data_IF_051053980305
#
_entry.id   IF_051053980305
#
_cell.length_a   1.000
_cell.length_b   1.000
_cell.length_c   1.000
_cell.angle_alpha   90.00
_cell.angle_beta   90.00
_cell.angle_gamma   90.00
#
_symmetry.space_group_name_H-M   'P 1'
#
loop_
_entity.id
_entity.type
_entity.pdbx_description
1 polymer ?
#
# COMPACT_ATOMS: atom_id res chain seq x y z
N UNK A 1 6.86 -45.21 -40.57
CA UNK A 1 7.04 -46.50 -41.06
C UNK A 1 7.22 -47.50 -39.94
N UNK A 2 6.29 -48.70 -39.98
CA UNK A 2 6.03 -50.08 -39.00
C UNK A 2 6.76 -50.75 -39.83
N UNK A 3 8.11 -51.50 -38.91
CA UNK A 3 7.71 -52.78 -38.08
C UNK A 3 8.56 -53.66 -37.76
N UNK A 4 7.98 -54.42 -36.74
CA UNK A 4 9.20 -55.05 -35.85
C UNK A 4 9.18 -56.65 -36.57
N UNK A 5 9.91 -57.25 -36.58
CA UNK A 5 10.66 -58.58 -37.34
C UNK A 5 11.17 -59.63 -36.18
N UNK A 6 10.99 -60.71 -35.65
CA UNK A 6 11.57 -61.41 -34.54
C UNK A 6 12.20 -62.35 -36.29
N UNK A 7 13.60 -63.24 -35.62
CA UNK A 7 13.85 -64.18 -36.26
C UNK A 7 15.34 -63.84 -36.76
N UNK A 8 16.39 -63.84 -36.14
CA UNK A 8 17.72 -64.77 -36.65
C UNK A 8 17.94 -65.34 -35.01
N UNK A 9 17.36 -67.21 -35.94
CA UNK A 9 17.85 -68.25 -35.11
C UNK A 9 19.02 -68.79 -35.43
N UNK A 10 20.00 -69.40 -34.60
CA UNK A 10 20.67 -70.42 -34.98
C UNK A 10 22.19 -70.56 -34.98
N UNK A 11 23.18 -70.34 -33.81
CA UNK A 11 24.28 -71.11 -33.78
C UNK A 11 25.01 -71.60 -32.45
N UNK A 12 25.04 -72.53 -31.72
CA UNK A 12 25.40 -73.86 -32.22
C UNK A 12 25.56 -74.35 -30.63
N UNK A 13 25.26 -75.49 -30.24
CA UNK A 13 25.25 -76.87 -29.51
C UNK A 13 25.61 -77.72 -29.67
N UNK A 14 26.74 -78.12 -28.75
CA UNK A 14 26.64 -79.63 -28.27
C UNK A 14 27.40 -79.90 -26.82
N UNK A 15 26.66 -79.78 -25.75
CA UNK A 15 27.04 -80.55 -24.34
C UNK A 15 27.38 -82.26 -24.88
N UNK A 16 28.17 -83.22 -24.05
CA UNK A 16 28.04 -83.52 -22.69
C UNK A 16 29.15 -83.98 -22.05
N UNK A 17 28.49 -84.42 -20.46
CA UNK A 17 29.29 -84.95 -19.77
C UNK A 17 29.95 -83.57 -18.42
N UNK A 18 29.84 -84.38 -17.15
CA UNK A 18 29.53 -85.76 -16.28
C UNK A 18 30.37 -85.52 -15.20
N UNK A 19 30.18 -85.30 -14.00
CA UNK A 19 31.05 -86.04 -12.75
C UNK A 19 32.15 -84.92 -12.38
N UNK A 20 31.25 -84.62 -10.70
CA UNK A 20 31.46 -84.78 -10.06
C UNK A 20 32.90 -84.36 -9.11
N UNK A 21 33.04 -83.93 -7.62
CA UNK A 21 34.20 -83.71 -6.42
C UNK A 21 35.15 -82.21 -6.51
N UNK A 22 34.29 -81.74 -5.83
CA UNK A 22 35.21 -80.67 -4.52
C UNK A 22 36.61 -80.94 -4.69
N UNK A 23 37.52 -79.89 -4.64
CA UNK A 23 38.52 -79.35 -3.61
C UNK A 23 37.67 -77.99 -3.06
N UNK A 24 38.27 -77.76 -1.26
CA UNK A 24 37.94 -77.53 -0.52
C UNK A 24 38.86 -75.77 -0.20
N UNK A 25 38.04 -74.95 -0.16
CA UNK A 25 39.12 -74.21 1.06
C UNK A 25 40.48 -73.23 1.19
N UNK A 26 39.99 -71.97 1.15
CA UNK A 26 40.24 -71.26 2.14
C UNK A 26 40.61 -69.73 1.26
N UNK A 27 40.45 -68.32 1.09
CA UNK A 27 40.56 -67.60 2.11
C UNK A 27 41.41 -66.65 1.77
N UNK A 28 41.00 -65.36 1.32
CA UNK A 28 42.09 -64.02 1.83
C UNK A 28 40.99 -62.62 1.48
N UNK A 29 40.03 -62.68 2.31
CA UNK A 29 39.10 -61.13 2.64
C UNK A 29 40.08 -60.33 2.86
N UNK A 30 40.24 -59.22 2.05
CA UNK A 30 40.69 -57.86 2.56
C UNK A 30 39.93 -57.08 3.43
N UNK A 31 40.46 -57.31 4.76
CA UNK A 31 39.88 -56.37 5.76
C UNK A 31 40.30 -54.71 5.38
N UNK A 32 39.01 -54.25 4.91
CA UNK A 32 39.07 -52.68 4.13
C UNK A 32 39.33 -52.21 5.78
N UNK A 33 40.04 -51.03 5.36
CA UNK A 33 40.48 -49.92 6.31
C UNK A 33 38.38 -49.25 5.98
N UNK A 34 38.23 -48.71 7.25
CA UNK A 34 37.06 -47.78 7.17
C UNK A 34 37.25 -46.73 6.22
N UNK A 35 36.17 -46.45 5.61
CA UNK A 35 36.42 -45.32 4.29
C UNK A 35 35.68 -44.05 5.50
N UNK A 36 36.98 -43.13 5.05
CA UNK A 36 36.49 -41.38 6.20
C UNK A 36 35.29 -40.86 5.50
N UNK A 37 34.29 -40.76 7.00
CA UNK A 37 33.60 -39.97 6.54
C UNK A 37 31.86 -40.92 6.64
N UNK A 38 32.30 -42.18 6.25
CA UNK A 38 31.12 -43.31 6.57
C UNK A 38 30.49 -43.49 8.13
N UNK A 39 29.40 -42.78 8.31
CA UNK A 39 28.62 -43.25 9.85
C UNK A 39 29.07 -44.53 10.55
N UNK A 40 29.20 -44.86 11.79
CA UNK A 40 29.39 -46.52 12.37
C UNK A 40 28.37 -46.85 11.93
N UNK A 41 27.26 -46.47 11.84
CA UNK A 41 25.71 -47.21 11.45
C UNK A 41 25.49 -48.22 10.44
N UNK A 42 26.42 -48.02 9.06
CA UNK A 42 26.91 -48.51 7.77
C UNK A 42 28.52 -49.08 7.72
N UNK A 43 28.85 -49.36 8.99
CA UNK A 43 29.95 -49.95 8.67
C UNK A 43 29.78 -51.48 9.70
N UNK A 44 30.17 -52.40 9.41
CA UNK A 44 30.26 -53.71 9.60
C UNK A 44 31.90 -54.08 10.02
N UNK A 45 32.56 -54.09 11.49
CA UNK A 45 33.88 -54.01 11.80
C UNK A 45 33.98 -55.73 11.93
N UNK A 46 32.83 -56.67 11.55
CA UNK A 46 32.86 -58.13 11.81
C UNK A 46 33.15 -58.68 10.46
N UNK A 47 33.13 -57.87 9.30
CA UNK A 47 32.98 -57.91 7.83
C UNK A 47 34.22 -57.70 7.13
N UNK A 48 34.54 -55.99 8.12
CA UNK A 48 35.41 -55.08 6.87
C UNK A 48 34.40 -54.52 5.60
N UNK A 49 33.42 -54.71 5.86
CA UNK A 49 32.60 -53.95 4.62
C UNK A 49 31.52 -53.07 5.45
N UNK A 50 31.27 -52.16 3.93
CA UNK A 50 30.18 -51.24 4.08
C UNK A 50 28.72 -51.96 4.17
N UNK A 51 27.80 -51.88 5.27
CA UNK A 51 26.39 -52.39 5.00
C UNK A 51 25.57 -51.13 3.82
N UNK A 52 25.92 -51.95 2.44
CA UNK A 52 24.87 -51.36 1.46
C UNK A 52 23.67 -51.22 1.84
N UNK A 53 23.00 -52.19 1.79
CA UNK A 53 21.36 -51.89 2.28
C UNK A 53 21.00 -51.38 3.21
N UNK A 54 21.47 -51.14 4.74
CA UNK A 54 21.24 -50.27 5.39
C UNK A 54 21.26 -48.52 5.08
N UNK A 55 22.38 -48.29 4.15
CA UNK A 55 22.55 -47.21 3.32
C UNK A 55 21.35 -46.89 2.34
N UNK A 56 21.12 -48.01 1.78
CA UNK A 56 20.35 -47.62 0.44
C UNK A 56 18.70 -47.39 1.06
N UNK A 57 18.54 -48.23 2.59
CA UNK A 57 17.42 -47.80 3.84
C UNK A 57 17.02 -46.26 4.25
N UNK A 58 18.48 -46.29 4.92
CA UNK A 58 18.30 -44.77 5.10
C UNK A 58 18.13 -43.35 4.23
N UNK A 59 18.70 -43.82 3.01
CA UNK A 59 18.53 -42.99 2.18
C UNK A 59 16.87 -42.81 1.15
N UNK A 60 16.32 -44.27 0.88
CA UNK A 60 15.09 -44.32 0.82
C UNK A 60 13.85 -43.49 1.87
N UNK A 61 14.03 -43.74 3.31
CA UNK A 61 13.58 -43.13 4.25
C UNK A 61 13.54 -41.45 4.26
N UNK A 62 15.05 -41.40 4.04
CA UNK A 62 15.14 -39.54 3.69
C UNK A 62 14.60 -39.47 2.69
N UNK A 63 14.36 -39.74 1.39
CA UNK A 63 14.12 -39.31 0.40
C UNK A 63 12.58 -39.42 0.70
N UNK A 64 11.75 -40.27 1.31
CA UNK A 64 10.37 -40.22 1.78
C UNK A 64 9.91 -38.89 2.98
N UNK A 65 10.26 -38.88 3.62
CA UNK A 65 10.62 -38.26 4.32
C UNK A 65 10.29 -36.66 4.13
N UNK A 66 11.55 -36.41 3.45
CA UNK A 66 11.64 -35.37 2.45
C UNK A 66 10.45 -34.96 1.93
N UNK A 67 9.88 -35.70 0.65
CA UNK A 67 9.25 -35.93 -0.36
C UNK A 67 7.84 -35.13 0.35
N UNK A 68 7.62 -36.07 1.98
CA UNK A 68 6.37 -35.75 2.50
C UNK A 68 6.25 -34.54 3.52
N UNK A 69 7.37 -34.09 3.81
CA UNK A 69 7.48 -32.37 4.26
C UNK A 69 7.10 -31.40 3.18
N UNK A 70 7.97 -31.84 1.72
CA UNK A 70 7.74 -30.64 0.78
C UNK A 70 6.19 -30.22 0.33
N UNK A 71 5.58 -31.52 0.07
CA UNK A 71 4.28 -31.64 -0.68
C UNK A 71 3.51 -30.98 0.55
N UNK A 72 3.21 -31.54 2.00
CA UNK A 72 2.30 -31.54 3.26
C UNK A 72 2.16 -29.83 3.07
N UNK A 73 2.80 -28.92 2.32
CA UNK A 73 2.73 -27.45 2.91
C UNK A 73 2.34 -26.45 1.82
N UNK A 74 2.53 -27.13 0.33
CA UNK A 74 1.37 -26.86 -0.81
C UNK A 74 0.28 -27.46 -0.87
N UNK A 75 -0.49 -26.56 -0.82
CA UNK A 75 -2.05 -26.33 -1.38
C UNK A 75 -2.22 -27.41 -2.29
N UNK A 76 -3.35 -28.41 -2.08
CA UNK A 76 -3.48 -29.04 -3.48
C UNK A 76 -4.01 -28.16 -5.18
N UNK A 77 -4.07 -27.10 -4.79
CA UNK A 77 -4.61 -26.52 -5.93
C UNK A 77 -4.40 -25.01 -6.28
N UNK A 78 -3.86 -24.36 -7.10
CA UNK A 78 -3.51 -22.77 -6.76
C UNK A 78 -4.84 -21.83 -5.78
N UNK A 79 -6.20 -22.33 -6.11
CA UNK A 79 -7.43 -22.12 -5.93
C UNK A 79 -7.42 -21.65 -4.27
N UNK A 80 -6.97 -22.81 -3.55
CA UNK A 80 -6.88 -23.75 -2.44
C UNK A 80 -5.54 -22.56 -1.38
N UNK A 81 -4.96 -21.14 -1.77
CA UNK A 81 -4.45 -20.80 -0.85
C UNK A 81 -5.23 -19.77 -0.45
N UNK A 82 -4.75 -20.15 0.92
CA UNK A 82 -5.73 -18.58 2.36
C UNK A 82 -5.03 -17.59 1.82
N UNK A 83 -5.31 -16.73 1.28
CA UNK A 83 -3.86 -15.66 1.44
C UNK A 83 -5.19 -14.56 2.13
N UNK A 84 -4.41 -13.83 3.14
CA UNK A 84 -4.88 -12.70 3.92
C UNK A 84 -4.37 -11.49 3.12
N UNK A 85 -4.95 -10.72 1.96
CA UNK A 85 -4.42 -9.49 1.48
C UNK A 85 -5.13 -8.18 2.73
N UNK A 86 -4.09 -7.57 3.14
CA UNK A 86 -4.11 -6.47 4.41
C UNK A 86 -5.14 -5.13 3.83
N UNK A 87 -5.67 -5.03 2.66
CA UNK A 87 -5.79 -3.69 2.28
C UNK A 87 -6.62 -3.80 0.81
N UNK A 88 -7.48 -2.72 0.92
CA UNK A 88 -8.60 -3.08 -0.05
C UNK A 88 -8.12 -2.37 -1.63
N UNK A 89 -7.20 -1.95 -2.13
CA UNK A 89 -6.69 -2.11 -2.73
C UNK A 89 -5.30 -3.33 -3.50
N UNK A 90 -5.37 -3.97 -2.96
CA UNK A 90 -5.14 -5.07 -3.35
C UNK A 90 -5.87 -6.13 -3.09
N UNK A 91 -5.81 -7.40 -4.10
CA UNK A 91 -6.38 -8.66 -4.25
C UNK A 91 -5.77 -9.87 -4.37
N UNK A 92 -6.15 -10.84 -3.79
CA UNK A 92 -5.84 -12.28 -4.14
C UNK A 92 -5.77 -12.28 -6.00
N UNK A 93 -4.71 -12.70 -6.20
CA UNK A 93 -5.02 -12.60 -8.21
C UNK A 93 -4.64 -14.42 -8.65
N UNK A 94 -5.56 -14.81 -9.50
CA UNK A 94 -5.93 -16.16 -9.37
C UNK A 94 -4.42 -16.59 -10.86
N UNK A 95 -3.84 -15.64 -11.58
CA UNK A 95 -3.14 -16.14 -12.48
C UNK A 95 -1.61 -16.30 -11.76
N UNK A 96 -1.16 -14.99 -10.35
CA UNK A 96 -0.46 -15.14 -9.52
C UNK A 96 -0.42 -16.66 -8.51
N UNK A 97 -1.85 -16.73 -8.50
CA UNK A 97 -1.64 -18.05 -7.48
C UNK A 97 -0.86 -19.18 -8.43
N UNK A 98 -1.87 -19.37 -9.94
CA UNK A 98 -1.50 -20.33 -10.19
C UNK A 98 0.37 -20.84 -10.66
N UNK A 99 0.59 -19.45 -10.82
CA UNK A 99 1.96 -19.37 -11.09
C UNK A 99 2.82 -19.85 -9.62
N UNK A 100 2.70 -19.46 -8.66
CA UNK A 100 3.09 -19.87 -7.25
C UNK A 100 2.92 -21.36 -6.77
N UNK A 101 1.83 -21.67 -7.29
CA UNK A 101 1.22 -23.20 -7.36
C UNK A 101 2.48 -24.15 -7.93
N UNK A 102 2.64 -23.87 -9.68
CA UNK A 102 3.16 -24.32 -10.83
C UNK A 102 4.72 -24.54 -9.71
N UNK A 103 4.91 -23.14 -9.69
CA UNK A 103 6.73 -22.79 -8.64
C UNK A 103 6.42 -23.96 -7.14
N UNK A 104 5.56 -24.52 -7.12
CA UNK A 104 5.64 -25.57 -5.29
C UNK A 104 5.47 -24.49 -4.16
N UNK A 105 4.96 -23.36 -4.01
CA UNK A 105 5.04 -22.63 -3.27
C UNK A 105 4.37 -23.25 -1.98
N UNK A 106 4.61 -22.54 -1.26
CA UNK A 106 4.34 -23.17 0.20
C UNK A 106 2.93 -22.54 0.42
N UNK A 107 1.73 -22.48 1.28
CA UNK A 107 1.11 -21.57 1.75
C UNK A 107 1.53 -20.25 2.43
N UNK A 108 2.51 -20.29 3.46
CA UNK A 108 2.89 -19.67 4.09
C UNK A 108 4.18 -18.56 3.43
N UNK A 109 5.08 -19.26 2.07
CA UNK A 109 5.88 -18.54 1.03
C UNK A 109 4.78 -18.27 0.48
N UNK A 110 3.74 -18.59 -0.06
CA UNK A 110 2.67 -17.11 -1.03
C UNK A 110 2.36 -16.32 -0.16
N UNK A 111 1.84 -16.23 0.74
CA UNK A 111 1.12 -15.00 2.00
C UNK A 111 2.73 -14.22 1.73
N UNK A 112 3.95 -14.53 2.33
CA UNK A 112 4.69 -13.83 2.14
C UNK A 112 5.28 -13.24 0.72
N UNK A 113 5.05 -13.49 0.10
CA UNK A 113 4.67 -12.90 -1.39
C UNK A 113 4.00 -11.71 -1.37
N UNK A 114 2.37 -12.15 -1.05
CA UNK A 114 1.27 -10.99 -0.74
C UNK A 114 1.74 -9.91 0.47
N UNK A 115 2.24 -10.40 1.43
CA UNK A 115 2.84 -9.19 2.38
C UNK A 115 3.96 -8.39 1.92
N UNK A 116 4.60 -9.01 0.96
CA UNK A 116 5.98 -8.05 0.53
C UNK A 116 5.41 -7.31 -0.50
N UNK A 117 4.43 -7.56 -1.21
CA UNK A 117 3.98 -6.68 -2.32
C UNK A 117 3.27 -5.69 -1.67
N UNK A 118 2.63 -5.98 -0.79
CA UNK A 118 1.61 -4.85 -0.32
C UNK A 118 3.13 -3.84 0.37
N UNK A 119 3.62 -4.41 0.93
CA UNK A 119 4.93 -3.10 2.20
C UNK A 119 5.67 -2.71 1.29
N UNK A 120 5.57 -2.99 -0.16
CA UNK A 120 6.66 -2.59 -1.06
C UNK A 120 5.73 -1.03 -2.16
N UNK A 121 4.37 -1.73 -2.80
CA UNK A 121 4.05 -1.32 -3.89
C UNK A 121 2.99 -0.40 -3.10
N UNK A 122 2.33 -0.35 -1.63
CA UNK A 122 1.69 0.63 -1.16
C UNK A 122 2.25 1.65 -1.17
N UNK A 123 3.68 1.76 -0.83
CA UNK A 123 3.72 3.63 -0.82
C UNK A 123 4.18 4.02 -2.01
N UNK A 124 4.30 2.97 -3.00
CA UNK A 124 4.76 3.66 -4.77
C UNK A 124 2.95 4.19 -4.74
N UNK A 125 2.51 3.43 -4.91
CA UNK A 125 0.85 4.07 -4.97
C UNK A 125 0.38 5.28 -4.06
N UNK A 126 0.79 5.61 -2.97
CA UNK A 126 0.81 6.45 -2.21
C UNK A 126 1.28 7.80 -3.02
N UNK A 127 2.47 7.45 -3.43
CA UNK A 127 3.25 8.56 -3.54
C UNK A 127 2.60 8.56 -5.20
N UNK A 128 2.40 8.05 -6.08
CA UNK A 128 1.79 7.92 -7.41
C UNK A 128 0.44 8.96 -7.35
N UNK A 129 -0.51 8.36 -6.65
CA UNK A 129 -1.91 9.00 -5.87
C UNK A 129 -1.50 10.69 -5.45
N UNK A 130 -0.59 11.04 -4.76
CA UNK A 130 0.09 12.15 -4.61
C UNK A 130 0.06 13.33 -5.54
N UNK A 131 1.01 12.36 -6.61
CA UNK A 131 1.51 12.97 -7.65
C UNK A 131 0.24 13.82 -8.71
N UNK A 132 -0.79 12.81 -8.81
CA UNK A 132 -1.81 12.59 -9.85
C UNK A 132 -2.98 13.97 -9.36
N UNK A 133 -2.92 13.85 -7.51
CA UNK A 133 -4.12 14.47 -6.80
C UNK A 133 -3.21 15.81 -6.85
N UNK A 134 -1.95 16.05 -7.16
CA UNK A 134 -1.42 17.64 -7.08
C UNK A 134 -1.76 18.37 -8.77
N UNK A 135 -1.45 17.29 -9.80
CA UNK A 135 -1.83 17.81 -11.18
C UNK A 135 -3.18 18.38 -11.19
N UNK A 136 -3.94 17.53 -10.71
CA UNK A 136 -5.57 17.61 -10.89
C UNK A 136 -5.66 18.41 -10.10
N UNK A 137 -5.08 19.16 -8.70
CA UNK A 137 -5.75 20.04 -8.10
C UNK A 137 -5.22 21.73 -8.90
N UNK A 138 -4.31 21.46 -9.80
CA UNK A 138 -3.75 22.29 -10.64
C UNK A 138 -4.38 22.71 -11.68
N UNK A 139 -5.03 21.29 -12.61
CA UNK A 139 -5.82 21.89 -13.68
C UNK A 139 -7.36 22.08 -13.55
N UNK A 140 -8.07 21.71 -12.08
CA UNK A 140 -8.77 22.46 -11.29
C UNK A 140 -9.29 23.98 -11.35
N UNK A 141 -7.69 24.28 -10.53
CA UNK A 141 -7.29 26.21 -10.39
C UNK A 141 -7.35 26.80 -12.01
N UNK A 142 -6.37 26.16 -13.12
CA UNK A 142 -6.75 26.60 -14.39
C UNK A 142 -7.84 26.62 -14.98
N UNK A 143 -8.79 25.65 -14.68
CA UNK A 143 -10.36 25.73 -15.18
C UNK A 143 -11.22 26.76 -14.49
N UNK A 144 -11.18 26.86 -12.89
CA UNK A 144 -11.78 27.73 -12.53
C UNK A 144 -11.72 29.41 -12.99
N UNK A 145 -10.29 29.53 -12.99
CA UNK A 145 -9.56 30.99 -13.49
C UNK A 145 -9.77 31.24 -14.39
N UNK A 146 -10.75 30.24 -15.46
CA UNK A 146 -10.46 30.48 -16.76
C UNK A 146 -9.50 30.34 -17.92
N UNK A 147 -8.27 29.58 -17.34
CA UNK A 147 -7.04 29.57 -18.84
C UNK A 147 -5.69 29.50 -17.65
N UNK A 148 -4.56 28.94 -18.20
CA UNK A 148 -3.03 28.92 -17.46
C UNK A 148 -3.03 30.46 -17.31
N UNK A 149 -2.91 31.25 -18.19
CA UNK A 149 -2.66 32.78 -18.03
C UNK A 149 -3.04 33.85 -16.52
N UNK A 150 -4.47 33.26 -16.64
CA UNK A 150 -4.98 33.85 -15.60
C UNK A 150 -4.82 33.62 -14.49
N UNK A 151 -4.89 31.77 -14.18
CA UNK A 151 -4.27 31.53 -12.75
C UNK A 151 -3.09 32.00 -12.82
N UNK A 152 -1.97 31.99 -13.45
CA UNK A 152 -0.49 32.39 -13.24
C UNK A 152 -0.35 33.56 -12.88
N UNK A 153 -1.55 34.66 -13.32
CA UNK A 153 -1.59 36.27 -12.52
C UNK A 153 -2.00 36.28 -11.03
N UNK A 154 -3.01 35.20 -11.19
CA UNK A 154 -3.59 35.42 -9.58
C UNK A 154 -3.00 34.47 -8.34
N UNK A 155 -2.41 33.22 -9.01
CA UNK A 155 -1.07 32.97 -8.01
C UNK A 155 -0.09 33.54 -8.10
N UNK A 156 0.36 34.65 -8.89
CA UNK A 156 1.69 35.45 -7.69
C UNK A 156 0.81 36.72 -7.07
N UNK A 157 -0.13 36.63 -7.43
CA UNK A 157 -1.01 37.97 -5.82
C UNK A 157 -1.17 37.00 -4.86
N UNK A 158 -1.40 35.97 -5.16
CA UNK A 158 -1.89 34.93 -3.91
C UNK A 158 -0.43 34.90 -2.87
N UNK A 159 0.53 34.57 -3.97
CA UNK A 159 1.85 34.18 -3.00
C UNK A 159 2.42 34.87 -2.51
N UNK A 160 1.97 36.51 -2.76
CA UNK A 160 2.95 38.00 -2.49
C UNK A 160 2.13 38.48 -1.46
N UNK A 161 0.25 38.27 -1.70
CA UNK A 161 -0.54 38.19 -0.48
C UNK A 161 -0.21 37.71 0.85
N UNK A 162 -0.21 35.96 0.47
CA UNK A 162 -0.39 34.86 1.54
C UNK A 162 1.04 35.28 2.57
N UNK A 163 2.25 35.34 1.30
CA UNK A 163 3.66 35.24 2.47
C UNK A 163 3.73 36.80 3.43
N UNK A 164 2.73 37.60 3.11
CA UNK A 164 2.74 38.72 4.02
C UNK A 164 1.75 39.05 4.98
N UNK A 165 0.69 37.79 5.01
CA UNK A 165 -0.70 38.19 5.55
C UNK A 165 -0.25 37.01 6.93
N UNK A 166 0.60 35.77 6.33
CA UNK A 166 0.01 34.35 6.68
C UNK A 166 1.22 33.74 7.14
N UNK A 167 1.17 32.96 8.70
CA UNK A 167 2.29 32.80 9.06
C UNK A 167 2.40 31.34 8.18
N UNK A 168 3.82 31.07 7.96
CA UNK A 168 4.29 30.29 6.85
C UNK A 168 3.70 28.86 6.50
N UNK A 169 3.20 27.82 8.04
CA UNK A 169 3.18 26.85 7.93
C UNK A 169 1.51 26.85 7.33
N UNK A 170 0.70 27.52 7.53
CA UNK A 170 -0.69 28.07 7.28
C UNK A 170 -0.44 28.04 5.66
N UNK A 171 0.05 29.18 5.07
CA UNK A 171 0.56 29.67 4.01
C UNK A 171 0.48 28.42 3.01
N UNK A 172 1.38 27.51 3.54
CA UNK A 172 1.89 26.13 2.90
C UNK A 172 0.75 25.10 3.04
N UNK A 173 0.11 25.01 3.99
CA UNK A 173 -0.91 23.77 4.31
C UNK A 173 -2.27 24.65 3.29
N UNK A 174 -2.11 25.70 3.12
CA UNK A 174 -3.59 26.51 2.14
C UNK A 174 -3.12 26.55 0.73
N UNK A 175 -1.67 26.40 0.43
CA UNK A 175 -1.53 26.76 -0.92
C UNK A 175 -1.62 25.08 -2.12
N UNK A 176 -1.49 23.80 -1.36
CA UNK A 176 -1.39 22.52 -1.58
C UNK A 176 -2.52 22.01 -2.26
N UNK A 177 -3.94 22.60 -1.59
CA UNK A 177 -5.26 22.36 -2.10
C UNK A 177 -6.13 23.24 -2.90
N UNK A 178 -6.82 23.34 -3.85
CA UNK A 178 -7.86 24.23 -4.86
C UNK A 178 -8.75 24.79 -3.57
N UNK A 179 -8.97 24.16 -2.61
CA UNK A 179 -10.32 25.01 -2.07
C UNK A 179 -9.43 25.91 -0.82
N UNK A 180 -8.10 25.76 -0.17
CA UNK A 180 -7.45 26.38 0.56
C UNK A 180 -6.74 27.82 -0.69
N UNK A 181 -6.68 27.59 -2.06
CA UNK A 181 -6.48 28.57 -2.50
C UNK A 181 -7.56 29.62 -2.94
N UNK A 182 -8.50 29.05 -2.88
CA UNK A 182 -9.97 29.87 -2.87
C UNK A 182 -10.44 30.37 -1.86
N UNK A 183 -10.05 29.91 -0.74
CA UNK A 183 -10.12 30.68 0.60
C UNK A 183 -9.33 32.00 0.82
N UNK A 184 -8.11 31.37 0.28
CA UNK A 184 -6.87 32.45 0.39
C UNK A 184 -7.51 33.90 -0.89
N UNK A 185 -7.88 33.70 -2.08
CA UNK A 185 -8.54 34.35 -2.90
C UNK A 185 -9.73 34.84 -2.00
N UNK A 186 -10.64 34.35 -1.39
CA UNK A 186 -11.73 35.30 -0.62
C UNK A 186 -11.23 36.23 0.09
N UNK A 187 -10.60 35.79 1.08
CA UNK A 187 -9.92 36.46 1.93
C UNK A 187 -8.89 37.99 1.53
N UNK A 188 -8.55 37.54 0.66
CA UNK A 188 -7.76 38.60 -0.17
C UNK A 188 -9.01 39.91 -0.65
N UNK A 189 -9.82 39.02 -1.12
CA UNK A 189 -10.80 40.06 -1.63
C UNK A 189 -11.43 40.55 -0.74
N UNK A 190 -12.02 39.39 0.17
CA UNK A 190 -12.75 40.45 1.73
C UNK A 190 -12.05 41.54 2.41
N UNK A 191 -10.70 41.39 2.23
CA UNK A 191 -10.10 42.48 3.25
C UNK A 191 -9.72 43.25 2.23
N UNK A 192 -10.37 43.90 0.65
CA UNK A 192 -10.31 44.83 0.40
C UNK A 192 -11.76 45.15 1.09
N UNK A 193 -11.83 45.96 2.21
CA UNK A 193 -13.07 47.09 2.32
C UNK A 193 -13.68 47.22 1.19
N UNK A 194 -14.75 47.71 0.33
CA UNK A 194 -15.28 48.36 -0.27
C UNK A 194 -15.26 49.84 0.51
N UNK A 195 -13.96 50.35 0.07
CA UNK A 195 -13.89 52.13 0.15
C UNK A 195 -14.27 51.99 -0.96
N UNK A 196 -16.19 52.65 -1.13
CA UNK A 196 -16.41 53.73 -2.07
C UNK A 196 -16.85 53.00 -3.07
N UNK A 197 -17.92 52.52 -2.95
CA UNK A 197 -19.18 52.86 -3.60
C UNK A 197 -20.52 53.82 -3.31
N UNK A 198 -20.52 54.67 -3.62
CA UNK A 198 -21.89 55.41 -2.75
C UNK A 198 -22.87 55.15 -2.20
N UNK A 199 -23.80 55.12 -1.31
CA UNK A 199 -25.12 55.15 -1.42
C UNK A 199 -25.96 53.47 -1.53
N UNK A 200 -26.07 53.38 -0.34
CA UNK A 200 -27.32 52.63 0.87
C UNK A 200 -26.99 51.82 1.48
N UNK A 201 -27.23 52.02 3.10
CA UNK A 201 -26.61 51.25 4.23
C UNK A 201 -28.09 50.27 4.13
N UNK A 202 -27.78 48.59 4.23
CA UNK A 202 -28.25 47.75 4.40
C UNK A 202 -27.44 46.98 5.58
N UNK A 203 -28.33 47.62 6.98
CA UNK A 203 -27.95 46.83 8.28
C UNK A 203 -26.65 47.14 9.44
N UNK A 204 -26.88 48.42 9.29
CA UNK A 204 -26.42 49.24 10.20
C UNK A 204 -26.79 48.44 12.08
N UNK A 205 -26.14 47.42 12.76
CA UNK A 205 -25.93 46.92 14.05
C UNK A 205 -25.92 48.20 14.83
N UNK A 206 -26.96 48.28 15.55
CA UNK A 206 -27.25 49.40 16.00
C UNK A 206 -26.24 49.17 17.57
N UNK A 207 -25.74 50.58 17.32
CA UNK A 207 -24.14 50.38 18.18
C UNK A 207 -24.29 51.76 19.34
N UNK A 208 -23.90 51.62 20.46
CA UNK A 208 -24.20 52.74 21.45
C UNK A 208 -23.59 54.26 21.14
N UNK A 209 -22.18 53.61 20.41
CA UNK A 209 -21.60 55.32 19.97
C UNK A 209 -22.48 55.50 18.91
N UNK A 210 -23.33 55.16 18.15
CA UNK A 210 -24.17 55.55 16.87
C UNK A 210 -25.11 56.34 18.04
N UNK A 211 -25.61 56.02 18.73
CA UNK A 211 -26.96 56.27 19.48
C UNK A 211 -26.52 57.71 20.69
N UNK A 212 -25.01 57.43 20.78
CA UNK A 212 -24.56 58.77 21.65
C UNK A 212 -24.29 59.91 20.56
N UNK A 213 -24.02 59.74 19.59
CA UNK A 213 -23.92 60.77 18.30
C UNK A 213 -25.31 61.19 17.72
N UNK A 214 -26.51 60.59 17.79
CA UNK A 214 -27.63 61.14 17.55
C UNK A 214 -27.94 61.84 19.14
N UNK A 215 -27.49 61.73 20.04
CA UNK A 215 -27.77 62.64 21.35
C UNK A 215 -27.47 63.80 21.53
N UNK A 216 -25.94 63.98 20.42
CA UNK A 216 -25.48 64.93 20.19
C UNK A 216 -25.64 66.40 18.88
N UNK A 217 -26.84 65.61 18.01
CA UNK A 217 -26.89 66.45 17.40
C UNK A 217 -28.45 67.54 17.94
N UNK A 218 -27.96 68.98 17.37
CA UNK A 218 -28.95 69.98 17.91
C UNK A 218 -31.06 69.60 17.78
N UNK A 219 -31.06 68.84 16.43
CA UNK A 219 -32.26 67.93 16.28
C UNK A 219 -32.78 67.38 17.61
N UNK A 220 -32.09 66.90 18.55
CA UNK A 220 -32.54 65.86 19.76
C UNK A 220 -32.79 67.00 21.14
N UNK A 221 -31.61 67.48 20.91
CA UNK A 221 -31.92 68.70 22.73
C UNK A 221 -32.14 70.11 22.08
N UNK A 222 -31.95 70.59 21.33
CA UNK A 222 -32.69 72.23 21.43
C UNK A 222 -34.15 71.98 20.57
N UNK A 223 -34.11 71.31 19.36
CA UNK A 223 -36.11 71.12 18.82
C UNK A 223 -37.01 69.71 19.43
N UNK A 224 -35.99 68.95 19.89
CA UNK A 224 -37.02 67.67 20.31
C UNK A 224 -37.89 67.39 19.53
N UNK A 225 -36.88 66.69 18.41
CA UNK A 225 -37.90 66.29 17.11
C UNK A 225 -38.60 64.98 17.61
N UNK A 226 -39.90 64.89 17.57
CA UNK A 226 -40.32 63.75 18.16
C UNK A 226 -39.56 62.11 17.42
N UNK A 227 -39.34 62.38 15.94
CA UNK A 227 -39.02 61.14 15.31
C UNK A 227 -37.55 60.88 15.76
N UNK A 228 -36.75 61.64 15.81
CA UNK A 228 -35.42 61.64 16.53
C UNK A 228 -35.85 60.99 18.15
N UNK A 229 -35.91 62.07 18.98
CA UNK A 229 -36.57 61.06 19.97
C UNK A 229 -36.74 59.70 20.11
N UNK A 230 -38.19 59.42 19.49
CA UNK A 230 -38.34 57.84 19.09
C UNK A 230 -37.52 57.31 18.66
N UNK A 231 -36.33 57.31 17.79
CA UNK A 231 -35.55 56.08 17.21
C UNK A 231 -34.07 56.25 18.22
N UNK A 232 -33.73 57.47 19.43
CA UNK A 232 -32.94 57.53 20.41
C UNK A 232 -33.50 55.91 21.03
N UNK A 233 -34.84 56.20 21.87
CA UNK A 233 -35.20 55.45 22.69
C UNK A 233 -35.75 54.05 22.54
N UNK A 234 -36.51 53.87 21.17
CA UNK A 234 -36.20 52.65 20.99
C UNK A 234 -34.85 51.72 20.66
N UNK A 235 -33.51 52.77 19.68
CA UNK A 235 -31.86 52.01 19.76
C UNK A 235 -31.47 51.82 20.93
N UNK A 236 -31.77 52.44 22.22
CA UNK A 236 -31.60 52.08 23.82
C UNK A 236 -32.29 50.88 24.00
N UNK A 237 -33.67 50.90 23.68
CA UNK A 237 -34.44 49.71 24.56
C UNK A 237 -34.03 48.53 23.63
N UNK A 238 -33.29 48.46 22.21
CA UNK A 238 -33.09 47.06 21.70
C UNK A 238 -31.44 46.61 22.51
N UNK A 239 -31.01 47.84 22.48
CA UNK A 239 -29.23 47.52 22.76
C UNK A 239 -29.19 46.94 24.44
N UNK A 240 -30.46 46.96 24.97
CA UNK A 240 -30.26 46.57 26.58
C UNK A 240 -31.31 45.43 26.65
N UNK A 241 -32.47 45.43 25.90
CA UNK A 241 -33.26 43.99 25.95
C UNK A 241 -32.34 42.79 25.47
N UNK A 242 -30.93 42.64 24.28
CA UNK A 242 -30.61 42.14 24.25
C UNK A 242 -29.29 41.67 25.16
N UNK A 243 -29.34 42.57 25.97
CA UNK A 243 -28.30 42.33 26.98
C UNK A 243 -28.58 41.77 28.19
N UNK A 244 -30.02 41.93 28.58
CA UNK A 244 -30.69 40.85 29.61
C UNK A 244 -30.93 39.46 29.84
#
# INVERSE_FOLDING_TARGET
MTENLLESSLADAPNPGGSDSQVTAQAAAARGDRPAGLPDKFWDDKSGQVRIDALIKSYLELERKLGTLGNREIPLGPDNYKLIVKNDLMSSDADINKRLHAAGFTQDQAQLVYDLASERMMPMIAELASMFEAENQIDHLVQHFGGEERWREVARQLDAWGRSRLPARVFEALSTTFEGVIAMQRMMEGEEPGLTRDGQGGDGMVTEAGLKQLMRDPRYWRQQDPAVVEKVRDGFRRLYQQKA
#
